data_IF_695958880059
#
_entry.id   IF_695958880059
#
_cell.length_a   1.000
_cell.length_b   1.000
_cell.length_c   1.000
_cell.angle_alpha   90.00
_cell.angle_beta   90.00
_cell.angle_gamma   90.00
#
_symmetry.space_group_name_H-M   'P 1'
#
loop_
_entity.id
_entity.type
_entity.pdbx_description
1 polymer ?
#
# COMPACT_ATOMS: atom_id res chain seq x y z
N UNK A 1 -9.65 5.88 -15.80
CA UNK A 1 -9.87 4.33 -15.58
C UNK A 1 -10.48 3.60 -16.20
N UNK A 2 -10.89 3.29 -17.36
CA UNK A 2 -12.60 2.44 -18.13
C UNK A 2 -12.51 1.40 -18.19
N UNK A 3 -11.68 0.67 -18.30
CA UNK A 3 -11.52 -0.64 -18.57
C UNK A 3 -12.48 -1.87 -17.61
N UNK A 4 -12.54 -1.57 -16.39
CA UNK A 4 -13.46 -2.43 -15.48
C UNK A 4 -12.07 -3.13 -14.67
N UNK A 5 -10.89 -2.67 -14.73
CA UNK A 5 -9.78 -3.69 -14.13
C UNK A 5 -10.08 -3.97 -12.52
N UNK A 6 -10.53 -2.69 -12.01
CA UNK A 6 -10.76 -2.62 -10.05
C UNK A 6 -11.83 -3.61 -9.90
N UNK A 7 -13.02 -3.16 -11.01
CA UNK A 7 -14.43 -4.25 -10.84
C UNK A 7 -14.03 -5.82 -10.69
N UNK A 8 -13.25 -6.28 -11.89
CA UNK A 8 -12.31 -7.54 -11.71
C UNK A 8 -11.32 -7.85 -10.82
N UNK A 9 -10.82 -6.90 -10.67
CA UNK A 9 -9.90 -6.96 -9.19
C UNK A 9 -10.75 -7.48 -7.85
N UNK A 10 -11.77 -6.63 -7.45
CA UNK A 10 -12.46 -7.05 -6.42
C UNK A 10 -13.43 -8.35 -6.79
N UNK A 11 -13.91 -8.54 -8.34
CA UNK A 11 -14.66 -9.64 -8.41
C UNK A 11 -13.98 -10.93 -7.78
N UNK A 12 -12.40 -10.95 -7.88
CA UNK A 12 -11.65 -12.36 -7.92
C UNK A 12 -10.95 -12.68 -6.55
N UNK A 13 -11.12 -11.08 -5.89
CA UNK A 13 -10.32 -10.79 -4.42
C UNK A 13 -11.35 -11.29 -3.36
N UNK A 14 -10.26 -12.04 -2.32
CA UNK A 14 -10.85 -12.28 -0.52
C UNK A 14 -11.01 -11.34 -0.02
N UNK A 15 -10.55 -10.31 -0.21
CA UNK A 15 -10.13 -9.38 0.49
C UNK A 15 -11.34 -8.56 0.56
N UNK A 16 -11.51 -7.16 1.32
CA UNK A 16 -12.91 -6.04 1.44
C UNK A 16 -12.63 -5.11 0.62
N UNK A 17 -10.62 -4.89 1.16
CA UNK A 17 -9.83 -3.81 0.87
C UNK A 17 -9.06 -3.78 -0.66
N UNK A 18 -9.49 -2.31 -1.25
CA UNK A 18 -8.10 -2.43 -2.28
C UNK A 18 -7.21 -2.22 -1.79
N UNK A 19 -5.95 -2.51 -2.07
CA UNK A 19 -4.38 -2.84 -1.85
C UNK A 19 -3.73 -2.05 -3.03
N UNK A 20 -2.55 -1.23 -2.70
CA UNK A 20 -1.70 -0.29 -3.23
C UNK A 20 -0.78 -1.29 -2.63
N UNK A 21 0.26 -1.96 -4.05
CA UNK A 21 1.81 -2.02 -2.99
C UNK A 21 2.97 -1.50 -4.10
N UNK A 22 4.03 -1.26 -3.03
CA UNK A 22 5.05 -0.44 -3.72
C UNK A 22 6.16 -1.36 -3.48
N UNK A 23 6.81 -1.92 -4.66
CA UNK A 23 7.74 -2.75 -5.29
C UNK A 23 9.25 -2.03 -5.34
N UNK A 24 10.34 -2.55 -5.09
CA UNK A 24 11.24 -2.40 -5.84
C UNK A 24 12.08 -1.15 -5.57
N UNK A 25 11.04 -0.21 -4.52
CA UNK A 25 11.78 1.21 -4.34
C UNK A 25 13.44 1.27 -3.63
N UNK A 26 14.03 1.67 -5.06
CA UNK A 26 15.54 1.93 -4.98
C UNK A 26 16.04 3.60 -4.05
N UNK A 27 16.72 3.33 -2.66
CA UNK A 27 16.82 4.97 -2.46
C UNK A 27 17.66 5.45 -3.21
N UNK A 28 16.88 6.71 -3.30
CA UNK A 28 18.22 7.85 -4.04
C UNK A 28 18.03 7.40 -5.49
N UNK A 29 17.12 6.40 -6.48
CA UNK A 29 16.82 6.21 -7.82
C UNK A 29 15.38 7.14 -8.48
N UNK A 30 14.87 7.00 -7.17
CA UNK A 30 13.35 7.71 -7.43
C UNK A 30 12.69 6.48 -8.46
N UNK A 31 12.87 5.41 -8.73
CA UNK A 31 11.98 4.27 -9.53
C UNK A 31 11.26 3.34 -8.54
N UNK A 32 10.12 3.08 -8.53
CA UNK A 32 9.41 2.14 -8.00
C UNK A 32 8.62 1.62 -9.20
N UNK A 33 8.13 0.34 -8.55
CA UNK A 33 6.28 -0.36 -9.58
C UNK A 33 5.18 -0.32 -8.12
N UNK A 34 4.85 0.64 -9.17
CA UNK A 34 3.48 0.30 -8.17
C UNK A 34 2.60 -0.91 -8.60
N UNK A 35 1.82 -1.18 -7.70
CA UNK A 35 0.76 -2.44 -8.31
C UNK A 35 -0.97 -2.04 -7.23
N UNK A 36 -1.76 -1.94 -8.12
CA UNK A 36 -3.46 -2.19 -7.27
C UNK A 36 -3.55 -3.53 -7.26
N UNK A 37 -3.89 -4.04 -5.51
CA UNK A 37 -4.02 -5.53 -5.93
C UNK A 37 -5.31 -5.90 -5.22
N UNK A 38 -5.78 -6.90 -4.65
CA UNK A 38 -6.49 -7.24 -3.67
C UNK A 38 -5.65 -8.67 -3.22
N UNK A 39 -6.36 -9.09 -1.99
CA UNK A 39 -5.97 -10.63 -1.65
C UNK A 39 -6.67 -11.67 -2.15
N UNK A 40 -5.47 -12.64 -2.47
CA UNK A 40 -6.43 -13.81 -3.20
C UNK A 40 -5.68 -15.59 -2.40
N UNK A 41 -6.34 -15.86 -2.83
CA UNK A 41 -5.64 -17.57 -2.82
C UNK A 41 -5.18 -17.48 -4.06
N UNK A 42 -3.58 -18.15 -4.12
CA UNK A 42 -2.67 -19.07 -4.82
C UNK A 42 -3.61 -19.49 -6.23
N UNK A 43 -4.50 -20.77 -5.70
CA UNK A 43 -5.38 -21.31 -6.40
C UNK A 43 -5.86 -20.74 -7.50
N UNK A 44 -6.47 -19.05 -7.26
CA UNK A 44 -7.22 -18.41 -8.21
C UNK A 44 -6.98 -18.01 -9.44
N UNK A 45 -7.45 -19.01 -10.59
CA UNK A 45 -7.06 -18.97 -11.95
C UNK A 45 -7.00 -16.92 -12.40
N UNK A 46 -6.16 -16.59 -12.01
CA UNK A 46 -6.12 -14.99 -12.48
C UNK A 46 -5.85 -14.98 -14.06
N UNK A 47 -6.28 -15.26 -14.75
CA UNK A 47 -6.51 -15.54 -16.29
C UNK A 47 -6.11 -13.80 -16.27
N UNK A 48 -5.36 -12.85 -16.87
CA UNK A 48 -4.89 -11.58 -17.31
C UNK A 48 -4.26 -10.88 -16.20
N UNK A 49 -3.89 -11.63 -14.98
CA UNK A 49 -3.35 -10.44 -13.92
C UNK A 49 -2.43 -11.45 -13.00
N UNK A 50 -1.41 -10.68 -12.61
CA UNK A 50 -0.19 -11.51 -11.81
C UNK A 50 -0.46 -11.73 -10.66
N UNK A 51 0.07 -13.02 -9.80
CA UNK A 51 -0.13 -13.49 -8.59
C UNK A 51 1.21 -12.79 -8.08
N UNK A 52 1.75 -12.61 -6.84
CA UNK A 52 3.02 -12.07 -5.82
C UNK A 52 2.44 -12.30 -4.48
N UNK A 53 3.59 -13.15 -3.87
CA UNK A 53 3.39 -13.18 -2.52
C UNK A 53 4.10 -12.28 -1.69
N UNK A 54 3.54 -11.47 -0.94
CA UNK A 54 4.19 -10.85 -0.10
C UNK A 54 5.10 -11.27 1.07
N UNK A 55 6.30 -11.04 1.04
CA UNK A 55 6.85 -11.60 2.34
C UNK A 55 6.31 -11.58 4.02
N UNK A 56 5.95 -12.46 4.98
CA UNK A 56 6.22 -11.96 5.79
C UNK A 56 7.43 -10.74 6.47
N UNK A 57 6.42 -9.73 7.48
CA UNK A 57 7.29 -8.33 7.51
C UNK A 57 6.73 -7.90 8.63
N UNK A 58 7.87 -7.31 9.77
CA UNK A 58 7.06 -6.63 10.62
C UNK A 58 6.53 -4.92 10.29
N UNK A 59 5.89 -4.46 10.45
CA UNK A 59 4.70 -3.32 9.81
C UNK A 59 4.96 -1.84 11.30
N UNK A 60 5.50 -0.55 10.63
CA UNK A 60 4.72 0.08 10.84
C UNK A 60 3.41 0.83 10.27
N UNK A 61 2.36 0.73 10.97
CA UNK A 61 1.08 1.21 10.67
C UNK A 61 0.60 2.48 10.86
N UNK A 62 0.41 3.49 9.96
CA UNK A 62 -0.17 4.77 9.97
C UNK A 62 -1.41 4.95 9.46
N UNK A 63 -2.05 5.80 10.48
CA UNK A 63 -3.58 6.04 9.79
C UNK A 63 -3.39 7.20 8.90
N UNK A 64 -3.71 7.26 7.96
CA UNK A 64 -4.33 8.68 6.95
C UNK A 64 -5.60 9.21 7.17
N UNK A 65 -5.76 10.55 7.24
CA UNK A 65 -7.32 11.04 7.59
C UNK A 65 -7.04 12.12 6.25
N UNK A 66 -8.48 11.59 5.57
CA UNK A 66 -8.92 13.26 4.53
C UNK A 66 -8.30 12.29 3.02
N UNK A 67 -9.01 13.69 1.94
CA UNK A 67 -9.05 13.72 0.76
C UNK A 67 -7.83 12.64 0.12
N UNK A 68 -8.08 12.01 -0.56
CA UNK A 68 -6.88 11.28 -1.00
C UNK A 68 -6.81 12.08 -2.31
N UNK A 69 -5.80 12.01 -3.31
CA UNK A 69 -4.27 11.43 -2.63
C UNK A 69 -3.24 12.52 -1.33
N UNK A 70 -3.84 13.63 -1.16
CA UNK A 70 -3.08 13.99 -0.37
C UNK A 70 -3.03 14.44 0.77
N UNK A 71 -4.24 13.08 1.83
CA UNK A 71 -3.97 12.98 2.99
C UNK A 71 -2.80 12.10 3.10
N UNK A 72 -2.49 10.97 2.07
CA UNK A 72 -1.31 9.82 2.19
C UNK A 72 0.13 10.03 1.78
N UNK A 73 -0.26 11.15 0.95
CA UNK A 73 1.38 11.64 0.45
C UNK A 73 1.97 12.47 1.60
N UNK A 74 0.88 13.39 2.49
CA UNK A 74 1.71 13.82 3.99
C UNK A 74 2.10 12.63 4.80
N UNK A 75 1.44 11.70 5.00
CA UNK A 75 1.73 11.02 5.59
C UNK A 75 3.28 10.13 5.36
N UNK A 76 3.53 10.17 4.21
CA UNK A 76 4.56 9.67 3.69
C UNK A 76 6.06 10.56 4.02
N UNK A 77 5.30 11.45 3.66
CA UNK A 77 6.42 12.91 3.70
C UNK A 77 6.93 12.99 5.95
N UNK A 78 6.04 12.75 6.06
CA UNK A 78 6.12 12.43 7.88
C UNK A 78 6.98 11.86 8.16
N UNK A 79 6.72 10.06 7.64
CA UNK A 79 7.12 9.08 8.21
C UNK A 79 8.99 9.06 7.97
N UNK A 80 9.18 9.53 6.42
CA UNK A 80 10.56 9.60 6.02
C UNK A 80 11.29 10.80 6.37
N UNK A 81 10.54 11.94 6.85
CA UNK A 81 11.65 13.19 7.25
C UNK A 81 11.35 13.37 8.49
N UNK A 82 10.57 12.75 9.51
CA UNK A 82 9.92 12.71 10.98
C UNK A 82 10.34 11.83 11.84
N UNK A 83 9.63 10.55 11.54
CA UNK A 83 9.46 9.70 12.01
C UNK A 83 10.71 8.30 11.83
N UNK A 84 11.08 7.76 10.58
CA UNK A 84 12.51 7.12 10.78
C UNK A 84 13.58 8.01 11.18
N UNK A 85 13.91 9.74 11.26
CA UNK A 85 14.68 10.30 11.72
C UNK A 85 14.54 10.12 13.35
N UNK A 86 13.42 9.93 14.04
CA UNK A 86 13.06 10.16 15.25
C UNK A 86 13.20 9.10 16.18
N UNK A 87 13.03 7.73 14.99
CA UNK A 87 12.93 6.00 16.01
C UNK A 87 14.17 5.38 16.10
N UNK A 88 14.25 4.26 16.29
CA UNK A 88 15.09 3.14 16.66
C UNK A 88 14.89 2.39 15.48
N UNK A 89 13.93 2.72 13.99
CA UNK A 89 13.95 1.66 13.07
C UNK A 89 14.44 2.09 11.90
N UNK A 90 14.83 1.29 11.03
CA UNK A 90 14.69 1.90 9.68
C UNK A 90 14.48 1.10 8.39
N UNK A 91 14.13 1.08 7.40
CA UNK A 91 12.70 0.81 6.17
C UNK A 91 13.74 -0.44 6.23
N UNK A 92 12.77 -1.81 6.00
CA UNK A 92 13.78 -3.27 6.02
C UNK A 92 13.81 -3.23 4.49
N UNK A 93 13.66 -2.88 3.54
CA UNK A 93 13.82 -3.22 1.88
C UNK A 93 12.99 -3.73 1.41
N UNK A 94 11.55 -4.71 2.04
CA UNK A 94 10.39 -5.07 1.87
C UNK A 94 9.36 -3.92 1.05
N UNK A 95 8.25 -4.82 0.43
CA UNK A 95 7.38 -4.03 -0.13
C UNK A 95 6.23 -3.06 0.81
N UNK A 96 6.15 -1.79 0.51
CA UNK A 96 5.23 -1.15 1.32
C UNK A 96 3.91 -1.51 1.10
N UNK A 97 2.72 -1.12 1.93
CA UNK A 97 1.64 -1.14 1.12
C UNK A 97 0.53 0.17 1.90
N UNK A 98 -0.40 0.23 0.98
CA UNK A 98 -1.37 0.79 0.83
C UNK A 98 -2.73 0.44 1.10
N UNK A 99 -3.65 0.61 2.28
CA UNK A 99 -5.24 -0.23 2.88
C UNK A 99 -5.88 1.00 2.33
N UNK A 100 -6.60 0.42 1.24
CA UNK A 100 -7.93 1.29 1.36
C UNK A 100 -9.14 0.64 1.39
N UNK A 101 -9.85 1.20 2.30
CA UNK A 101 -11.14 0.45 2.73
C UNK A 101 -12.01 1.20 1.87
N UNK A 102 -13.23 0.66 1.82
CA UNK A 102 -14.80 0.86 0.69
C UNK A 102 -14.97 2.21 1.08
N UNK A 103 -15.16 3.48 0.72
CA UNK A 103 -15.73 4.59 1.05
C UNK A 103 -15.65 5.61 -0.08
N UNK A 104 -15.63 6.58 0.01
CA UNK A 104 -15.52 7.85 -0.93
C UNK A 104 -14.32 8.60 -0.41
N UNK A 105 -13.33 8.15 -1.68
CA UNK A 105 -12.00 8.62 -1.07
C UNK A 105 -11.38 10.12 -1.19
N UNK A 106 -12.73 10.73 -1.75
CA UNK A 106 -12.72 12.38 -1.69
C UNK A 106 -13.02 12.74 -0.37
N UNK A 107 -13.91 11.97 0.18
CA UNK A 107 -14.63 12.73 1.88
C UNK A 107 -13.01 13.03 2.88
N UNK A 108 -13.19 13.95 3.55
CA UNK A 108 -12.25 14.73 4.43
C UNK A 108 -12.35 13.54 5.58
N UNK A 109 -13.28 13.10 5.67
CA UNK A 109 -12.94 11.83 6.70
C UNK A 109 -12.67 10.77 6.32
N UNK A 110 -12.64 10.50 5.20
CA UNK A 110 -11.87 9.36 4.58
C UNK A 110 -10.96 8.82 5.20
N UNK A 111 -10.77 7.22 5.75
CA UNK A 111 -9.49 6.67 6.25
C UNK A 111 -8.83 6.12 5.97
N UNK A 112 -7.71 5.63 5.67
CA UNK A 112 -6.69 4.40 4.78
C UNK A 112 -5.48 4.25 5.55
N UNK A 113 -4.99 3.25 5.26
CA UNK A 113 -3.54 3.14 6.01
C UNK A 113 -2.00 2.91 4.97
N UNK A 114 -0.97 3.06 5.61
CA UNK A 114 0.22 3.12 5.29
C UNK A 114 0.64 1.99 6.09
N UNK A 115 1.29 0.73 5.36
CA UNK A 115 2.17 -0.41 6.70
C UNK A 115 3.32 -0.12 5.89
N UNK A 116 4.54 0.24 6.87
CA UNK A 116 5.97 0.44 6.16
C UNK A 116 6.54 -0.55 7.03
N UNK A 117 7.36 -1.61 6.55
CA UNK A 117 7.88 -2.54 6.38
C UNK A 117 9.35 -1.95 7.40
N UNK A 118 9.66 -2.67 8.47
CA UNK A 118 10.11 -2.11 9.54
C UNK A 118 11.52 -3.17 10.23
N UNK A 119 12.51 -2.66 10.62
CA UNK A 119 13.54 -3.38 11.06
C UNK A 119 14.50 -2.69 12.22
N UNK A 120 14.93 -3.13 13.33
CA UNK A 120 15.44 -2.40 14.49
C UNK A 120 16.91 -1.56 13.57
N UNK A 121 17.14 -0.61 14.20
CA UNK A 121 18.80 -0.06 13.48
C UNK A 121 20.10 -0.64 14.93
#
# INVERSE_FOLDING_TARGET
MSDGAIAKLTSIGTGENLLGIILDMQPGKGDFTYMIVTQADLTSSAKGFSVSTIPASTWAIFTCVGPLPGSIQSVFGRIFQEWFPATGYEHSGAPELEVYPPGDTMAEDYRCEVWIPIVKK
#
